data_IF_802881405796
#
_entry.id   IF_802881405796
#
_cell.length_a   1.000
_cell.length_b   1.000
_cell.length_c   1.000
_cell.angle_alpha   90.00
_cell.angle_beta   90.00
_cell.angle_gamma   90.00
#
_symmetry.space_group_name_H-M   'P 1'
#
loop_
_entity.id
_entity.type
_entity.pdbx_description
1 polymer ?
#
# COMPACT_ATOMS: atom_id res chain seq x y z
N UNK A 1 44.58 -3.66 10.82
CA UNK A 1 43.43 -4.06 9.83
C UNK A 1 42.84 -3.03 9.17
N UNK A 2 43.09 -2.32 8.50
CA UNK A 2 42.84 -0.88 7.64
C UNK A 2 41.25 -1.47 6.95
N UNK A 3 39.91 -0.76 7.44
CA UNK A 3 39.17 -1.49 7.59
C UNK A 3 38.59 -0.91 6.15
N UNK A 4 39.07 0.61 5.45
CA UNK A 4 38.79 0.94 4.17
C UNK A 4 39.48 -0.18 2.77
N UNK A 5 40.55 -0.73 3.50
CA UNK A 5 41.00 -1.41 1.89
C UNK A 5 39.87 -3.28 2.58
N UNK A 6 39.47 -3.55 3.17
CA UNK A 6 38.93 -4.35 3.41
C UNK A 6 37.45 -4.04 2.55
N UNK A 7 37.08 -3.15 2.84
CA UNK A 7 35.73 -2.32 1.77
C UNK A 7 36.25 -2.45 0.52
N UNK A 8 37.45 -2.07 -0.16
CA UNK A 8 37.73 -2.17 -1.25
C UNK A 8 38.05 -3.33 -2.22
N UNK A 9 38.20 -4.42 -1.37
CA UNK A 9 38.65 -5.67 -1.54
C UNK A 9 37.14 -6.54 -1.61
N UNK A 10 36.16 -6.20 -0.71
CA UNK A 10 34.82 -6.57 -1.01
C UNK A 10 34.53 -6.47 -1.93
N UNK A 11 34.53 -4.80 -2.30
CA UNK A 11 33.75 -4.40 -3.68
C UNK A 11 34.65 -5.26 -4.90
N UNK A 12 35.66 -5.20 -4.95
CA UNK A 12 36.20 -5.82 -5.90
C UNK A 12 36.06 -7.17 -6.16
N UNK A 13 35.51 -7.90 -5.49
CA UNK A 13 35.01 -9.28 -5.21
C UNK A 13 33.82 -9.38 -5.78
N UNK A 14 32.78 -8.06 -5.01
CA UNK A 14 31.46 -8.03 -5.51
C UNK A 14 31.43 -7.98 -7.66
N UNK A 15 31.99 -6.90 -7.69
CA UNK A 15 32.28 -6.60 -9.11
C UNK A 15 32.79 -7.58 -9.80
N UNK A 16 33.58 -8.35 -9.39
CA UNK A 16 33.92 -9.57 -10.60
C UNK A 16 33.09 -11.08 -9.92
N UNK A 17 32.07 -11.08 -9.05
CA UNK A 17 30.96 -12.00 -9.01
C UNK A 17 29.93 -11.54 -10.21
N UNK A 18 29.45 -10.00 -9.65
CA UNK A 18 28.57 -9.37 -10.97
C UNK A 18 29.15 -9.83 -12.41
N UNK A 19 30.70 -9.34 -13.16
CA UNK A 19 31.12 -9.80 -13.84
C UNK A 19 30.98 -11.22 -14.72
N UNK A 20 30.86 -12.25 -13.50
CA UNK A 20 30.46 -13.32 -14.04
C UNK A 20 29.50 -13.63 -13.89
N UNK A 21 27.86 -12.90 -13.30
CA UNK A 21 27.03 -13.23 -13.13
C UNK A 21 26.33 -12.99 -14.50
N UNK A 22 26.71 -12.02 -15.31
CA UNK A 22 26.59 -11.49 -16.72
C UNK A 22 27.78 -12.85 -17.59
N UNK A 23 27.62 -12.98 -18.61
CA UNK A 23 28.11 -13.83 -19.73
C UNK A 23 27.67 -15.41 -19.71
N UNK A 24 26.57 -15.79 -18.01
CA UNK A 24 25.64 -16.99 -17.89
C UNK A 24 24.36 -16.83 -19.20
N UNK A 25 24.67 -17.65 -20.42
CA UNK A 25 23.71 -17.29 -21.01
C UNK A 25 22.36 -17.94 -21.02
N UNK A 26 21.01 -17.23 -20.43
CA UNK A 26 20.12 -17.18 -20.69
C UNK A 26 19.48 -16.35 -22.03
N UNK A 27 18.68 -16.79 -22.65
CA UNK A 27 18.40 -16.44 -23.73
C UNK A 27 16.70 -15.15 -23.81
N UNK A 28 17.12 -14.06 -24.53
CA UNK A 28 16.12 -13.34 -24.48
C UNK A 28 16.70 -12.15 -24.78
N UNK A 29 15.74 -10.54 -25.10
CA UNK A 29 16.33 -9.56 -25.70
C UNK A 29 17.28 -8.64 -24.71
N UNK A 30 17.75 -7.70 -25.08
CA UNK A 30 19.22 -7.20 -24.09
C UNK A 30 18.73 -6.72 -22.88
N UNK A 31 17.27 -6.47 -22.49
CA UNK A 31 16.76 -5.88 -21.46
C UNK A 31 16.40 -7.22 -20.53
N UNK A 32 15.99 -8.22 -20.55
CA UNK A 32 15.34 -9.43 -19.78
C UNK A 32 17.15 -10.01 -19.56
N UNK A 33 17.79 -10.05 -20.41
CA UNK A 33 19.20 -10.31 -19.59
C UNK A 33 20.20 -9.86 -18.53
N UNK A 34 19.55 -8.94 -19.18
CA UNK A 34 20.60 -7.36 -17.99
C UNK A 34 19.90 -7.69 -16.80
N UNK A 35 17.86 -7.64 -16.54
CA UNK A 35 17.42 -8.01 -15.30
C UNK A 35 17.78 -9.55 -14.90
N UNK A 36 17.70 -10.25 -15.57
CA UNK A 36 18.36 -11.86 -15.01
C UNK A 36 19.86 -11.80 -14.77
N UNK A 37 20.30 -10.89 -15.32
CA UNK A 37 22.09 -10.99 -14.71
C UNK A 37 22.12 -10.58 -12.74
N UNK A 38 21.26 -9.26 -13.05
CA UNK A 38 21.16 -8.78 -12.12
C UNK A 38 20.17 -9.36 -10.35
N UNK A 39 19.39 -10.49 -10.60
CA UNK A 39 18.46 -11.22 -9.51
C UNK A 39 19.25 -12.16 -9.87
N UNK A 40 19.87 -13.01 -10.48
CA UNK A 40 21.26 -13.87 -10.52
C UNK A 40 22.27 -13.58 -9.49
N UNK A 41 22.99 -12.30 -9.67
CA UNK A 41 23.89 -12.11 -8.93
C UNK A 41 23.32 -11.84 -7.17
N UNK A 42 21.61 -11.07 -7.33
CA UNK A 42 21.55 -10.92 -5.89
C UNK A 42 20.81 -12.17 -5.41
N UNK A 43 20.48 -12.96 -6.01
CA UNK A 43 20.51 -14.11 -5.31
C UNK A 43 21.67 -15.33 -4.86
N UNK A 44 22.70 -15.20 -5.98
CA UNK A 44 23.78 -15.83 -5.61
C UNK A 44 24.45 -15.46 -3.93
N UNK A 45 24.04 -15.41 -3.11
CA UNK A 45 24.89 -14.84 -1.85
C UNK A 45 25.10 -13.85 -1.55
N UNK A 46 24.42 -12.63 -2.18
CA UNK A 46 24.49 -11.34 -2.13
C UNK A 46 23.49 -10.91 -1.26
N UNK A 47 21.95 -11.44 -1.28
CA UNK A 47 20.80 -11.29 -0.07
C UNK A 47 21.07 -12.78 0.55
N UNK A 48 20.45 -12.21 2.32
CA UNK A 48 20.03 -13.24 2.78
C UNK A 48 19.16 -14.16 1.94
N UNK A 49 19.24 -15.56 2.39
CA UNK A 49 18.12 -17.08 1.23
C UNK A 49 16.88 -16.93 1.31
N UNK A 50 16.57 -15.99 2.85
CA UNK A 50 14.97 -15.66 3.11
C UNK A 50 14.45 -14.79 2.03
N UNK A 51 15.07 -14.15 1.45
CA UNK A 51 14.90 -13.19 0.14
C UNK A 51 14.98 -13.44 -1.16
N UNK A 52 13.64 -13.54 -1.55
CA UNK A 52 13.31 -14.30 -3.07
C UNK A 52 13.59 -13.17 -3.70
N UNK A 53 13.83 -12.79 -5.37
CA UNK A 53 13.79 -11.99 -6.51
C UNK A 53 12.99 -12.65 -7.67
N UNK A 54 11.68 -12.27 -8.04
CA UNK A 54 11.31 -12.84 -8.94
C UNK A 54 10.55 -11.84 -10.16
N UNK A 55 10.45 -12.11 -11.68
CA UNK A 55 9.51 -10.73 -12.30
C UNK A 55 7.77 -11.28 -12.13
N UNK A 56 7.04 -10.89 -12.31
CA UNK A 56 5.79 -10.79 -11.89
C UNK A 56 4.93 -9.45 -11.93
N UNK A 57 3.60 -9.52 -11.58
CA UNK A 57 2.55 -8.21 -11.52
C UNK A 57 2.06 -8.22 -9.78
N UNK A 58 1.67 -7.30 -9.75
CA UNK A 58 1.30 -6.85 -8.31
C UNK A 58 -0.06 -6.18 -8.15
N UNK A 59 -0.69 -7.12 -6.52
CA UNK A 59 -2.22 -7.23 -7.07
C UNK A 59 -2.40 -5.99 -5.45
N UNK A 60 -3.78 -5.28 -5.82
CA UNK A 60 -4.13 -4.62 -4.19
C UNK A 60 -5.52 -5.57 -3.46
N UNK A 61 -6.07 -5.10 -2.42
CA UNK A 61 -7.35 -5.64 -1.88
C UNK A 61 -8.19 -4.79 -2.61
N UNK A 62 -8.21 -3.42 -3.95
CA UNK A 62 -8.96 -2.85 -3.94
C UNK A 62 -8.45 -2.88 -5.43
N UNK A 63 -8.64 -3.93 -6.46
CA UNK A 63 -8.94 -4.30 -7.93
C UNK A 63 -7.93 -3.33 -8.62
N UNK A 64 -6.59 -3.14 -7.82
CA UNK A 64 -5.72 -2.49 -8.55
C UNK A 64 -4.93 -3.63 -8.93
N UNK A 65 -4.13 -3.51 -10.38
CA UNK A 65 -3.10 -4.46 -10.69
C UNK A 65 -1.90 -3.85 -11.27
N UNK A 66 -0.70 -3.70 -10.99
CA UNK A 66 0.42 -3.22 -10.84
C UNK A 66 0.93 -3.44 -12.94
N UNK A 67 1.45 -2.79 -13.11
CA UNK A 67 2.45 -3.25 -14.52
C UNK A 67 3.16 -4.54 -13.94
N UNK A 68 3.92 -5.58 -15.35
CA UNK A 68 4.95 -6.29 -14.83
C UNK A 68 6.02 -5.30 -14.21
N UNK A 69 6.55 -6.30 -13.64
CA UNK A 69 7.94 -5.70 -12.36
C UNK A 69 9.01 -6.69 -12.75
N UNK A 70 10.55 -5.87 -13.50
CA UNK A 70 10.98 -6.57 -13.84
C UNK A 70 11.99 -7.12 -12.15
N UNK A 71 12.10 -6.95 -11.36
CA UNK A 71 12.52 -7.83 -10.10
C UNK A 71 11.84 -7.20 -8.59
N UNK A 72 10.78 -7.77 -8.21
CA UNK A 72 10.41 -8.09 -7.21
C UNK A 72 11.28 -8.49 -6.29
N UNK A 73 10.65 -8.36 -5.16
CA UNK A 73 11.64 -8.61 -3.75
C UNK A 73 10.59 -8.99 -2.52
N UNK A 74 10.36 -10.47 -2.21
CA UNK A 74 9.82 -10.52 -1.25
C UNK A 74 10.64 -11.70 -0.43
N UNK A 75 9.61 -11.84 0.80
CA UNK A 75 10.07 -12.80 1.76
C UNK A 75 9.89 -14.42 1.59
N UNK A 76 10.65 -15.19 1.08
CA UNK A 76 9.92 -16.97 1.15
C UNK A 76 9.57 -17.46 2.05
N UNK A 77 9.76 -17.15 3.16
CA UNK A 77 9.49 -17.71 4.58
C UNK A 77 7.74 -17.12 4.39
N UNK A 78 7.36 -16.17 3.90
CA UNK A 78 6.26 -15.27 4.41
C UNK A 78 5.47 -14.62 3.86
N UNK A 79 5.63 -14.69 2.36
CA UNK A 79 4.94 -13.90 0.88
C UNK A 79 3.93 -15.28 0.63
N UNK A 80 2.55 -14.98 0.09
CA UNK A 80 2.15 -15.47 -0.74
C UNK A 80 2.35 -15.13 -1.82
N UNK A 81 2.36 -16.15 -2.76
CA UNK A 81 2.57 -16.02 -4.60
C UNK A 81 1.21 -16.70 -5.08
N UNK A 82 0.53 -16.29 -6.04
CA UNK A 82 -0.30 -17.01 -6.77
C UNK A 82 0.97 -17.13 -8.61
N UNK A 83 0.48 -18.83 -8.96
CA UNK A 83 1.40 -18.54 -10.47
C UNK A 83 -0.26 -18.48 -11.18
N UNK A 84 -0.05 -17.68 -12.00
CA UNK A 84 -1.32 -17.54 -12.93
C UNK A 84 -1.03 -18.35 -14.08
N UNK A 85 -0.01 -18.38 -14.40
CA UNK A 85 0.87 -19.38 -15.44
C UNK A 85 2.28 -19.71 -15.26
N UNK A 86 2.90 -20.66 -16.17
CA UNK A 86 4.23 -21.39 -16.08
C UNK A 86 5.26 -19.55 -15.87
N UNK A 87 4.64 -18.57 -16.79
CA UNK A 87 5.59 -17.45 -17.05
C UNK A 87 5.19 -16.55 -15.78
N UNK A 88 4.01 -16.42 -15.40
CA UNK A 88 3.63 -15.15 -14.70
C UNK A 88 3.14 -15.68 -13.11
N UNK A 89 4.07 -14.70 -12.31
CA UNK A 89 3.83 -14.91 -11.03
C UNK A 89 3.14 -13.38 -10.29
N UNK A 90 2.20 -13.55 -9.62
CA UNK A 90 0.64 -12.70 -9.19
C UNK A 90 1.20 -12.80 -7.44
N UNK A 91 1.39 -11.61 -7.23
CA UNK A 91 2.00 -11.27 -5.69
C UNK A 91 0.87 -10.17 -4.99
N UNK A 92 0.62 -10.51 -4.09
CA UNK A 92 -0.60 -9.58 -3.06
C UNK A 92 0.80 -8.29 -2.70
N UNK A 93 0.27 -7.42 -2.72
CA UNK A 93 0.91 -6.20 -2.29
C UNK A 93 1.47 -6.30 -0.65
N UNK A 94 0.80 -6.88 -0.14
CA UNK A 94 1.38 -7.08 1.72
C UNK A 94 2.40 -8.34 1.61
N UNK A 95 3.30 -9.14 0.48
CA UNK A 95 3.83 -10.06 0.05
C UNK A 95 5.10 -9.45 -0.45
N UNK A 96 5.23 -8.35 -0.91
CA UNK A 96 6.05 -7.47 -1.85
C UNK A 96 6.88 -6.63 -0.74
N UNK A 97 8.66 -6.82 -0.34
CA UNK A 97 9.30 -6.39 0.21
C UNK A 97 9.47 -4.57 -0.49
N UNK A 98 9.41 -4.99 -1.91
CA UNK A 98 10.33 -3.75 -2.75
C UNK A 98 10.03 -4.22 -4.26
N UNK A 99 10.56 -3.22 -4.97
CA UNK A 99 11.33 -3.96 -6.55
C UNK A 99 12.60 -3.06 -6.78
N UNK A 100 12.62 -3.66 -7.49
CA UNK A 100 14.36 -2.92 -8.46
C UNK A 100 13.65 -2.83 -9.67
N UNK A 101 13.49 -1.12 -10.79
CA UNK A 101 13.52 -1.01 -11.70
C UNK A 101 14.79 -1.16 -12.08
N UNK A 102 15.13 -2.31 -13.40
CA UNK A 102 16.69 -2.58 -14.28
C UNK A 102 16.73 -1.74 -15.47
N UNK A 103 17.26 -0.56 -15.75
CA UNK A 103 17.71 0.64 -16.39
C UNK A 103 18.97 0.32 -17.55
N UNK A 104 19.03 -0.73 -18.30
CA UNK A 104 19.81 -0.63 -19.35
C UNK A 104 20.74 0.76 -19.54
N UNK A 105 20.45 2.17 -19.46
CA UNK A 105 21.37 3.34 -19.25
C UNK A 105 20.27 4.17 -18.87
N UNK A 106 20.69 5.15 -18.03
CA UNK A 106 19.80 6.04 -17.26
C UNK A 106 19.79 8.06 -17.68
N UNK A 107 18.99 8.00 -18.14
CA UNK A 107 18.44 9.54 -19.09
C UNK A 107 17.44 9.51 -18.26
N UNK A 108 17.15 10.92 -17.95
CA UNK A 108 16.35 11.84 -17.41
C UNK A 108 14.78 10.92 -17.87
N UNK A 109 14.34 10.87 -18.77
CA UNK A 109 13.00 9.53 -19.44
C UNK A 109 13.06 8.53 -19.19
N UNK A 110 14.29 7.79 -18.75
CA UNK A 110 14.13 6.52 -17.92
C UNK A 110 14.34 6.25 -16.36
N UNK A 111 14.89 7.68 -16.21
CA UNK A 111 14.64 7.84 -14.72
C UNK A 111 12.79 8.17 -14.14
N UNK A 112 12.56 9.36 -14.83
CA UNK A 112 10.89 9.61 -14.85
C UNK A 112 10.25 8.01 -15.28
N UNK A 113 10.53 7.34 -16.10
CA UNK A 113 9.83 5.82 -16.39
C UNK A 113 9.65 5.15 -15.05
N UNK A 114 10.89 5.21 -14.56
CA UNK A 114 11.33 4.13 -13.24
C UNK A 114 10.80 4.76 -12.04
N UNK A 115 10.61 6.32 -11.67
CA UNK A 115 9.72 6.92 -10.71
C UNK A 115 8.38 6.82 -10.80
N UNK A 116 7.88 6.58 -12.25
CA UNK A 116 6.55 6.50 -12.31
C UNK A 116 6.36 5.01 -12.18
N UNK A 117 6.96 4.36 -12.38
CA UNK A 117 6.25 2.69 -11.77
C UNK A 117 6.89 2.70 -10.37
N UNK A 118 7.51 3.02 -9.62
CA UNK A 118 7.67 3.04 -8.02
C UNK A 118 6.50 3.59 -7.66
N UNK A 119 6.17 4.80 -7.72
CA UNK A 119 4.85 5.67 -7.47
C UNK A 119 3.53 4.63 -7.73
N UNK A 120 3.19 4.19 -9.46
CA UNK A 120 2.08 3.27 -9.50
C UNK A 120 2.04 1.77 -8.38
N UNK A 121 3.21 1.29 -7.91
CA UNK A 121 3.60 0.20 -6.29
C UNK A 121 3.36 0.65 -5.39
N UNK A 122 3.92 2.07 -4.87
CA UNK A 122 3.29 2.71 -4.08
C UNK A 122 1.84 3.28 -3.48
N UNK A 123 1.41 3.19 -4.62
CA UNK A 123 0.03 3.55 -4.65
C UNK A 123 -1.10 2.51 -4.34
N UNK A 124 -0.71 1.37 -4.45
CA UNK A 124 -0.69 -0.03 -4.35
C UNK A 124 -1.19 -0.13 -2.87
N UNK A 125 -0.45 0.47 -2.25
CA UNK A 125 -0.40 0.12 -0.77
C UNK A 125 -1.20 0.91 0.43
N UNK A 126 -2.12 0.27 0.86
CA UNK A 126 -2.46 0.20 1.68
C UNK A 126 -2.35 0.84 3.27
N UNK A 127 -2.00 1.97 3.87
CA UNK A 127 -1.64 2.13 5.50
C UNK A 127 -2.27 1.60 6.04
N UNK A 128 -1.95 0.41 6.93
CA UNK A 128 -2.56 -0.55 7.68
C UNK A 128 -1.79 0.02 9.32
N UNK A 129 -2.53 -0.12 10.54
CA UNK A 129 -2.54 0.60 11.76
C UNK A 129 -1.97 -1.28 12.60
N UNK A 130 -0.94 -1.90 12.39
CA UNK A 130 -0.16 -2.88 12.77
C UNK A 130 0.05 -3.20 14.32
N UNK A 131 -0.67 -3.83 14.83
CA UNK A 131 -0.77 -3.44 16.53
C UNK A 131 0.16 -4.95 17.05
N UNK A 132 1.31 -5.30 17.65
CA UNK A 132 1.79 -5.97 18.12
C UNK A 132 2.08 -5.91 19.86
N UNK A 133 1.72 -7.16 20.36
CA UNK A 133 1.65 -7.41 21.62
C UNK A 133 3.24 -7.87 22.10
N UNK A 134 4.26 -7.35 23.15
CA UNK A 134 5.13 -7.51 23.85
C UNK A 134 4.78 -7.93 25.08
N UNK A 135 4.37 -9.55 25.14
CA UNK A 135 4.33 -10.04 26.55
C UNK A 135 2.66 -9.22 26.67
N UNK A 136 2.63 -9.41 27.96
CA UNK A 136 1.27 -9.92 28.10
C UNK A 136 0.83 -8.06 28.43
N UNK A 137 1.75 -6.79 28.87
CA UNK A 137 1.33 -5.67 29.07
C UNK A 137 1.79 -4.69 28.35
N UNK A 138 2.57 -5.06 27.19
CA UNK A 138 2.72 -3.58 25.85
C UNK A 138 2.50 -4.02 24.81
N UNK A 139 1.48 -2.99 24.46
CA UNK A 139 0.96 -3.02 23.20
C UNK A 139 1.26 -1.99 22.31
N UNK A 140 2.09 -2.35 21.09
CA UNK A 140 2.55 -1.16 20.13
C UNK A 140 1.98 -1.16 18.92
N UNK A 141 1.25 -0.20 18.49
CA UNK A 141 0.67 0.03 16.93
C UNK A 141 1.49 0.60 16.22
N UNK A 142 1.50 0.48 15.16
CA UNK A 142 2.56 1.24 14.11
C UNK A 142 1.47 1.14 12.70
N UNK A 143 2.61 2.01 11.91
CA UNK A 143 1.92 1.77 10.19
C UNK A 143 2.84 1.02 9.85
N UNK A 144 2.14 -0.21 9.05
CA UNK A 144 2.73 -0.61 7.84
C UNK A 144 3.71 0.46 6.75
N UNK A 145 5.16 0.00 6.39
CA UNK A 145 5.91 0.45 5.86
C UNK A 145 5.19 -0.11 3.96
N UNK A 146 5.18 1.16 3.37
CA UNK A 146 4.86 0.98 2.10
C UNK A 146 6.27 0.02 0.97
N UNK A 147 6.01 -0.93 0.28
CA UNK A 147 7.17 -1.40 -0.38
C UNK A 147 8.39 -0.42 -0.92
N UNK A 148 9.38 -0.90 -0.91
CA UNK A 148 10.73 0.07 -1.39
C UNK A 148 10.67 0.00 -2.55
N UNK A 149 11.42 1.23 -3.43
CA UNK A 149 11.56 1.23 -4.79
C UNK A 149 12.81 1.60 -4.99
N UNK A 150 13.46 1.26 -5.90
CA UNK A 150 14.58 1.46 -6.07
C UNK A 150 15.19 0.85 -7.62
N UNK A 151 15.65 2.40 -8.18
CA UNK A 151 15.99 2.23 -9.72
C UNK A 151 17.93 2.01 -9.40
N UNK A 152 17.97 0.88 -10.17
CA UNK A 152 19.27 0.19 -10.42
C UNK A 152 19.96 0.45 -12.28
N UNK A 153 20.90 0.96 -12.56
CA UNK A 153 21.47 1.20 -14.02
C UNK A 153 22.71 0.87 -14.39
N UNK A 154 23.00 0.03 -15.40
CA UNK A 154 24.39 -0.08 -16.36
C UNK A 154 24.79 0.89 -16.41
N UNK A 155 24.96 2.06 -16.48
CA UNK A 155 25.41 3.24 -17.27
C UNK A 155 24.55 4.90 -17.50
N UNK A 156 25.41 5.75 -16.95
CA UNK A 156 24.55 6.91 -17.68
C UNK A 156 24.26 7.10 -19.45
N UNK A 157 23.52 8.28 -19.24
CA UNK A 157 23.01 8.28 -21.16
C UNK A 157 23.73 9.44 -21.63
N UNK A 158 24.62 9.72 -21.02
CA UNK A 158 25.53 11.03 -21.73
C UNK A 158 24.93 12.23 -20.77
N UNK A 159 24.22 12.04 -19.76
CA UNK A 159 23.39 12.75 -18.54
C UNK A 159 24.90 12.56 -17.18
N UNK A 160 24.63 13.55 -15.83
CA UNK A 160 25.31 13.35 -15.03
C UNK A 160 25.05 12.49 -14.03
N UNK A 161 25.33 12.39 -12.61
CA UNK A 161 25.09 12.08 -11.26
C UNK A 161 24.07 13.74 -11.18
N UNK A 162 24.63 14.31 -11.00
CA UNK A 162 24.13 15.72 -10.26
C UNK A 162 22.66 16.08 -11.35
N UNK A 163 22.99 16.27 -12.78
CA UNK A 163 22.04 16.87 -13.76
C UNK A 163 20.74 15.32 -13.30
N UNK A 164 20.54 14.11 -12.91
CA UNK A 164 19.87 13.12 -12.97
C UNK A 164 19.04 13.60 -11.06
N UNK A 165 20.18 14.22 -10.02
CA UNK A 165 19.32 14.38 -8.54
C UNK A 165 18.80 15.59 -8.41
N UNK A 166 19.27 16.56 -9.88
CA UNK A 166 17.95 17.97 -9.81
C UNK A 166 16.60 16.92 -10.80
N UNK A 167 16.75 16.45 -11.32
CA UNK A 167 15.54 15.62 -12.32
C UNK A 167 14.69 14.85 -11.33
N UNK A 168 15.62 13.96 -10.54
CA UNK A 168 14.53 13.75 -9.42
C UNK A 168 13.94 14.83 -8.07
N UNK A 169 14.36 15.82 -7.78
CA UNK A 169 14.12 16.66 -7.16
C UNK A 169 13.17 17.71 -8.05
N UNK A 170 12.90 17.58 -9.33
CA UNK A 170 11.69 18.33 -10.19
C UNK A 170 10.29 17.43 -9.89
N UNK A 171 10.94 16.15 -9.91
CA UNK A 171 9.76 15.33 -9.83
C UNK A 171 9.22 14.40 -8.46
N UNK A 172 9.85 15.25 -7.41
CA UNK A 172 9.93 15.26 -5.91
C UNK A 172 9.28 16.08 -5.75
N UNK A 173 9.39 17.48 -6.65
CA UNK A 173 8.25 18.78 -5.86
C UNK A 173 7.01 18.69 -6.38
N UNK A 174 6.50 17.88 -7.18
CA UNK A 174 5.48 17.59 -8.13
C UNK A 174 4.54 16.50 -7.00
N UNK A 175 5.19 15.63 -6.52
CA UNK A 175 4.71 14.12 -5.42
C UNK A 175 5.04 13.95 -4.45
N UNK A 176 3.80 13.26 -3.86
CA UNK A 176 4.44 13.90 -1.99
C UNK A 176 5.20 12.14 -1.71
N UNK A 177 5.95 12.70 -0.69
CA UNK A 177 7.33 11.74 0.06
C UNK A 177 6.83 10.36 -0.02
N UNK A 178 5.13 10.02 0.78
CA UNK A 178 4.91 8.43 0.39
C UNK A 178 5.22 7.54 -0.93
N UNK A 179 5.22 8.59 -2.06
CA UNK A 179 5.65 7.67 -3.15
C UNK A 179 7.24 7.86 -3.98
N UNK A 180 7.86 8.82 -2.73
CA UNK A 180 9.49 8.79 -3.46
C UNK A 180 10.24 7.28 -3.67
N UNK A 181 11.20 7.40 -4.30
CA UNK A 181 12.09 5.92 -4.68
C UNK A 181 13.25 5.88 -3.20
N UNK A 182 13.27 4.68 -2.90
CA UNK A 182 14.36 4.81 -1.91
C UNK A 182 15.62 4.83 -2.07
N UNK A 183 16.22 4.43 -3.15
CA UNK A 183 17.84 4.68 -3.60
C UNK A 183 18.07 4.40 -5.22
N UNK A 184 18.86 5.51 -5.76
CA UNK A 184 19.30 5.28 -7.06
C UNK A 184 20.64 4.72 -7.31
N UNK A 185 21.11 3.58 -8.07
CA UNK A 185 22.49 3.23 -8.23
C UNK A 185 22.33 3.52 -9.54
N UNK A 186 23.62 3.89 -10.11
CA UNK A 186 24.47 3.76 -11.80
C UNK A 186 25.91 3.33 -11.03
N UNK A 187 25.81 2.16 -11.56
CA UNK A 187 26.99 0.62 -11.55
C UNK A 187 28.32 1.42 -12.49
N UNK A 188 29.33 1.99 -11.42
CA UNK A 188 30.99 2.09 -11.78
C UNK A 188 30.45 3.48 -11.69
N UNK A 189 29.85 4.09 -11.10
CA UNK A 189 29.39 5.80 -11.52
C UNK A 189 29.04 6.34 -9.94
N UNK A 190 28.22 5.80 -9.31
CA UNK A 190 27.58 6.43 -7.91
C UNK A 190 26.44 6.20 -8.24
N UNK A 191 25.80 6.76 -6.65
CA UNK A 191 24.38 6.31 -6.15
C UNK A 191 23.68 8.25 -6.02
N UNK A 192 22.09 8.05 -5.75
CA UNK A 192 21.71 9.21 -5.50
C UNK A 192 20.50 8.51 -4.42
N UNK A 193 20.61 9.70 -3.39
CA UNK A 193 19.88 9.14 -1.89
C UNK A 193 18.95 10.72 -1.03
N UNK A 194 18.50 9.90 -0.49
CA UNK A 194 18.00 11.14 0.46
C UNK A 194 18.44 11.11 1.57
N UNK A 195 18.59 12.41 2.19
CA UNK A 195 19.52 12.79 3.77
C UNK A 195 18.39 13.72 4.59
N UNK A 196 18.82 13.11 5.58
CA UNK A 196 18.28 14.63 7.05
C UNK A 196 19.89 14.63 7.46
N UNK A 197 20.14 16.10 7.12
CA UNK A 197 21.23 17.08 7.64
C UNK A 197 22.42 15.80 7.11
N UNK A 198 22.92 15.32 7.96
CA UNK A 198 24.51 14.62 7.52
C UNK A 198 24.16 12.93 7.33
N UNK A 199 22.79 12.69 7.73
CA UNK A 199 22.68 11.20 7.86
C UNK A 199 21.51 10.74 6.76
N UNK A 200 22.11 10.22 5.76
CA UNK A 200 21.39 9.03 4.62
C UNK A 200 20.20 8.29 4.65
N UNK A 201 19.02 8.41 3.97
CA UNK A 201 17.90 7.88 4.79
C UNK A 201 17.27 6.79 3.47
N UNK A 202 16.84 6.09 3.88
CA UNK A 202 16.04 4.78 2.93
C UNK A 202 15.22 4.50 3.31
N UNK A 203 14.65 4.25 4.21
CA UNK A 203 13.55 3.84 4.54
C UNK A 203 12.39 4.91 4.40
N UNK A 204 11.45 4.88 3.89
CA UNK A 204 10.05 5.20 3.09
C UNK A 204 9.56 6.09 4.26
N UNK A 205 9.47 5.80 5.63
CA UNK A 205 8.30 6.57 6.64
C UNK A 205 9.69 7.54 7.58
N UNK A 206 10.83 7.79 7.21
CA UNK A 206 11.84 8.79 7.44
C UNK A 206 12.48 9.55 6.34
N UNK A 207 11.98 9.72 5.02
CA UNK A 207 12.46 10.13 3.87
C UNK A 207 10.74 10.89 3.65
N UNK A 208 11.06 12.84 4.03
CA UNK A 208 10.55 13.43 4.32
C UNK A 208 10.51 14.82 3.44
N UNK A 209 9.28 15.85 3.28
CA UNK A 209 9.42 16.91 2.43
C UNK A 209 10.61 17.50 2.42
N UNK A 210 11.14 17.74 3.76
CA UNK A 210 11.95 18.17 4.12
C UNK A 210 13.76 17.61 4.06
N UNK A 211 13.41 16.21 3.64
CA UNK A 211 14.87 15.77 2.96
C UNK A 211 15.41 15.95 1.96
N UNK A 212 17.38 16.49 1.97
CA UNK A 212 17.49 16.74 0.70
C UNK A 212 17.91 15.54 -0.26
N UNK A 213 18.30 16.12 -1.17
CA UNK A 213 18.87 15.18 -2.37
C UNK A 213 20.46 14.90 -2.11
N UNK A 214 21.43 14.13 -2.38
CA UNK A 214 22.31 13.71 -2.43
C UNK A 214 22.54 13.12 -4.12
N UNK A 215 24.06 13.50 -4.43
CA UNK A 215 24.83 12.34 -5.37
C UNK A 215 25.83 12.35 -4.88
N UNK A 216 26.59 10.99 -4.86
CA UNK A 216 27.24 10.78 -4.45
C UNK A 216 28.63 9.80 -5.53
N UNK A 217 29.26 10.09 -5.82
CA UNK A 217 30.46 9.41 -6.56
C UNK A 217 31.13 7.99 -5.96
N UNK A 218 30.65 7.30 -5.99
CA UNK A 218 31.41 5.50 -5.68
C UNK A 218 32.25 4.99 -6.84
N UNK A 219 32.29 5.43 -7.90
CA UNK A 219 32.91 4.55 -8.89
C UNK A 219 32.69 2.95 -8.94
N UNK A 220 33.65 2.14 -8.71
CA UNK A 220 33.71 1.14 -8.42
C UNK A 220 32.82 0.13 -7.57
N UNK A 221 33.26 1.07 -6.07
CA UNK A 221 32.00 1.05 -4.83
C UNK A 221 30.85 0.93 -5.17
N UNK A 222 30.12 1.67 -6.54
CA UNK A 222 28.57 2.17 -6.59
C UNK A 222 27.65 0.41 -6.38
N UNK A 223 28.48 -1.13 -6.22
CA UNK A 223 27.73 -1.81 -6.42
C UNK A 223 27.46 -2.82 -4.73
N UNK A 224 28.71 -2.45 -4.19
CA UNK A 224 28.78 -2.65 -2.77
C UNK A 224 27.45 -1.45 -2.07
N UNK A 225 27.84 -0.37 -2.22
CA UNK A 225 26.51 0.29 -1.96
C UNK A 225 25.05 0.21 -2.27
N UNK A 226 24.85 -0.18 -3.59
CA UNK A 226 23.72 -0.77 -3.63
C UNK A 226 23.28 -1.94 -2.97
N UNK A 227 24.12 -3.20 -3.03
CA UNK A 227 24.04 -4.54 -2.05
C UNK A 227 23.68 -3.91 -0.65
N UNK A 228 23.78 -2.82 0.19
CA UNK A 228 24.37 -2.33 1.23
C UNK A 228 22.62 -1.98 1.40
N UNK A 229 22.52 -1.05 0.79
CA UNK A 229 21.40 -0.35 0.82
C UNK A 229 20.03 -1.34 0.92
N UNK A 230 19.90 -2.04 -0.23
CA UNK A 230 19.06 -3.20 -0.41
C UNK A 230 18.74 -4.48 0.58
N UNK A 231 19.87 -4.49 1.32
CA UNK A 231 20.34 -5.20 2.39
C UNK A 231 19.35 -4.54 3.35
N UNK A 232 19.78 -3.27 3.99
CA UNK A 232 18.99 -2.18 4.96
C UNK A 232 17.91 -2.09 4.38
N UNK A 233 16.90 -2.15 3.54
CA UNK A 233 16.12 -1.54 2.50
C UNK A 233 14.94 -3.42 2.76
N UNK A 234 16.04 -4.41 2.96
CA UNK A 234 14.72 -5.83 3.54
C UNK A 234 14.92 -6.23 4.80
N UNK A 235 15.68 -5.52 5.58
CA UNK A 235 15.79 -5.43 6.87
C UNK A 235 14.97 -5.24 7.28
N UNK A 236 14.13 -3.68 7.05
CA UNK A 236 13.41 -2.44 7.51
C UNK A 236 12.17 -3.02 7.04
N UNK A 237 11.61 -3.62 6.22
CA UNK A 237 10.06 -3.69 5.87
C UNK A 237 9.58 -5.32 6.28
N UNK A 238 8.97 -4.95 7.65
CA UNK A 238 8.56 -6.32 8.06
C UNK A 238 7.44 -6.87 7.14
N UNK A 239 7.05 -7.84 6.96
CA UNK A 239 5.79 -8.75 6.50
C UNK A 239 5.62 -9.67 7.41
N UNK A 240 4.39 -10.17 6.95
CA UNK A 240 3.87 -11.02 7.67
C UNK A 240 2.68 -11.82 6.82
N UNK A 241 2.33 -13.10 7.15
CA UNK A 241 0.94 -14.00 5.99
C UNK A 241 -0.28 -13.40 6.83
N UNK A 242 -0.67 -12.69 5.43
CA UNK A 242 -1.61 -11.80 5.85
C UNK A 242 -2.74 -12.51 5.59
N UNK A 243 -3.99 -12.24 6.01
CA UNK A 243 -5.62 -13.20 5.87
C UNK A 243 -6.08 -12.79 4.45
N UNK A 244 -5.63 -14.39 3.81
CA UNK A 244 -6.15 -14.08 2.24
C UNK A 244 -7.74 -14.00 1.86
N UNK A 245 -8.47 -13.95 3.20
CA UNK A 245 -9.85 -13.74 3.15
C UNK A 245 -10.27 -12.30 2.61
N UNK A 246 -8.93 -11.11 3.12
CA UNK A 246 -9.37 -9.81 2.74
C UNK A 246 -9.00 -9.76 1.05
N UNK A 247 -8.62 -10.57 0.39
CA UNK A 247 -8.90 -10.61 -1.09
C UNK A 247 -10.51 -11.22 -2.05
N UNK A 248 -11.39 -11.81 -1.03
CA UNK A 248 -12.78 -12.34 -1.24
C UNK A 248 -13.65 -10.88 -1.34
N UNK A 249 -13.47 -10.06 -1.03
CA UNK A 249 -14.82 -8.71 -1.16
C UNK A 249 -13.43 -8.04 -1.53
N UNK A 250 -12.99 -7.97 -2.69
CA UNK A 250 -12.05 -7.08 -2.84
C UNK A 250 -12.93 -5.82 -3.19
N UNK A 251 -12.28 -4.47 -2.76
CA UNK A 251 -12.69 -2.85 -3.13
C UNK A 251 -12.23 -2.77 -4.20
N UNK A 252 -13.01 -1.16 -4.55
CA UNK A 252 -12.60 -0.23 -5.65
C UNK A 252 -12.22 0.95 -5.37
N UNK A 253 -11.07 1.65 -6.45
CA UNK A 253 -10.87 3.09 -6.42
C UNK A 253 -11.89 4.23 -6.48
N UNK A 254 -12.08 4.47 -6.28
CA UNK A 254 -13.14 6.23 -6.04
C UNK A 254 -12.40 7.42 -6.13
N UNK A 255 -12.10 7.81 -7.46
CA UNK A 255 -10.78 9.04 -7.86
C UNK A 255 -9.41 8.17 -6.97
N UNK A 256 -9.26 9.09 -5.68
CA UNK A 256 -7.75 8.70 -4.54
C UNK A 256 -8.22 7.66 -3.34
N UNK A 257 -9.83 7.46 -3.65
CA UNK A 257 -10.57 6.64 -2.27
C UNK A 257 -10.30 5.48 -2.16
N UNK A 258 -10.02 4.43 -1.55
CA UNK A 258 -10.13 3.20 -1.18
C UNK A 258 -11.15 2.51 -0.79
N UNK A 259 -12.08 1.92 -1.25
CA UNK A 259 -13.53 1.69 -0.64
C UNK A 259 -13.83 0.41 -1.25
N UNK A 260 -14.12 -0.46 0.36
CA UNK A 260 -14.82 -1.33 -0.07
C UNK A 260 -16.02 -1.59 1.28
N UNK A 261 -16.84 -2.49 0.55
CA UNK A 261 -18.25 -2.91 0.89
C UNK A 261 -18.07 -4.17 1.85
N UNK A 262 -18.65 -4.07 2.88
CA UNK A 262 -18.63 -4.91 3.94
C UNK A 262 -19.96 -6.17 4.11
N UNK A 263 -21.21 -5.54 3.44
CA UNK A 263 -22.12 -5.98 2.73
C UNK A 263 -22.19 -6.21 1.65
N UNK A 264 -23.27 -7.11 0.94
CA UNK A 264 -23.50 -7.11 -0.22
C UNK A 264 -25.39 -7.01 -0.21
N UNK A 265 -26.01 -5.36 -0.52
CA UNK A 265 -27.10 -5.35 -0.88
C UNK A 265 -27.56 -5.35 -1.96
N UNK A 266 -28.89 -5.83 -2.06
CA UNK A 266 -29.85 -6.18 -3.71
C UNK A 266 -30.95 -5.25 -3.59
N UNK A 267 -31.60 -4.62 -4.62
CA UNK A 267 -32.45 -3.92 -5.05
C UNK A 267 -33.88 -5.01 -5.12
N UNK A 268 -35.09 -5.00 -5.33
CA UNK A 268 -36.12 -5.24 -4.75
C UNK A 268 -36.31 -6.57 -5.87
N UNK A 269 -35.67 -6.26 -7.53
CA UNK A 269 -35.27 -6.97 -8.85
C UNK A 269 -34.12 -8.42 -8.02
N UNK A 270 -33.81 -8.03 -6.99
CA UNK A 270 -32.76 -8.85 -6.13
C UNK A 270 -31.31 -8.83 -7.16
N UNK A 271 -30.89 -8.31 -7.80
CA UNK A 271 -29.77 -7.34 -8.45
C UNK A 271 -28.99 -6.15 -7.61
N UNK A 272 -27.32 -7.05 -7.33
CA UNK A 272 -26.53 -5.82 -6.34
C UNK A 272 -25.92 -5.24 -7.12
N UNK A 273 -26.24 -4.34 -5.67
CA UNK A 273 -26.06 -2.44 -5.64
C UNK A 273 -24.99 -2.00 -4.94
N UNK A 274 -24.14 -1.11 -4.92
CA UNK A 274 -23.82 -0.39 -3.95
C UNK A 274 -24.38 1.38 -4.13
N UNK A 275 -23.39 2.37 -3.30
CA UNK A 275 -23.45 3.23 -3.18
C UNK A 275 -22.89 4.04 -4.64
N UNK A 276 -23.20 4.69 -5.02
CA UNK A 276 -22.89 5.66 -6.21
C UNK A 276 -21.28 6.37 -6.15
N UNK A 277 -20.59 6.61 -7.39
CA UNK A 277 -18.93 6.96 -6.52
C UNK A 277 -18.98 8.36 -6.47
N UNK A 278 -20.35 9.25 -6.82
CA UNK A 278 -20.71 11.11 -6.14
C UNK A 278 -21.37 10.71 -4.96
N UNK A 279 -22.17 9.81 -4.55
CA UNK A 279 -22.76 9.88 -2.97
C UNK A 279 -21.69 8.93 -1.75
N UNK A 280 -20.54 8.36 -2.21
CA UNK A 280 -19.22 8.22 -1.46
C UNK A 280 -18.69 9.06 -1.30
N UNK A 281 -18.26 10.32 -2.52
CA UNK A 281 -17.54 11.61 -1.94
C UNK A 281 -18.75 12.46 -1.14
N UNK A 282 -19.35 12.62 -1.63
CA UNK A 282 -20.63 13.16 -0.31
C UNK A 282 -20.78 12.66 1.13
N UNK A 283 -20.56 11.71 1.32
CA UNK A 283 -20.37 10.85 2.42
C UNK A 283 -19.19 11.15 3.42
N UNK A 284 -17.58 11.09 2.17
CA UNK A 284 -16.32 11.35 2.88
C UNK A 284 -16.22 13.05 3.22
N UNK A 285 -16.76 13.88 2.17
CA UNK A 285 -16.70 15.29 2.22
C UNK A 285 -17.84 15.74 3.34
N UNK A 286 -18.74 14.90 3.89
CA UNK A 286 -19.34 15.54 5.15
C UNK A 286 -19.67 14.99 6.38
N UNK A 287 -18.63 13.78 6.23
CA UNK A 287 -18.16 12.56 7.62
C UNK A 287 -18.68 13.65 9.09
N UNK A 288 -17.93 14.02 9.30
CA UNK A 288 -18.31 15.53 10.73
C UNK A 288 -16.87 14.14 11.44
N UNK A 289 -17.20 14.33 12.59
CA UNK A 289 -16.44 13.55 13.60
C UNK A 289 -16.49 11.96 13.80
N UNK A 290 -15.91 11.13 14.04
CA UNK A 290 -16.28 9.48 14.24
C UNK A 290 -16.37 9.17 15.62
N UNK A 291 -17.48 8.72 15.69
CA UNK A 291 -18.01 8.57 17.54
C UNK A 291 -17.56 6.83 17.74
N UNK A 292 -17.35 6.73 19.07
CA UNK A 292 -16.85 5.46 19.76
C UNK A 292 -18.21 4.28 18.64
N UNK A 293 -18.04 3.48 18.48
CA UNK A 293 -18.75 2.41 18.11
C UNK A 293 -19.66 1.98 18.96
N UNK A 294 -19.72 2.14 20.36
CA UNK A 294 -21.05 1.92 21.85
C UNK A 294 -22.00 3.04 21.18
N UNK A 295 -21.58 4.32 20.79
CA UNK A 295 -22.47 5.59 21.03
C UNK A 295 -23.39 5.14 19.69
N UNK A 296 -22.67 3.96 18.48
CA UNK A 296 -23.67 4.31 17.64
C UNK A 296 -24.67 2.96 17.71
N UNK A 297 -24.21 1.72 18.59
CA UNK A 297 -25.06 1.26 18.87
C UNK A 297 -26.18 1.91 20.19
N UNK A 298 -25.65 2.52 20.99
CA UNK A 298 -26.86 3.28 21.92
C UNK A 298 -27.85 4.23 20.92
N UNK A 299 -27.03 4.77 19.95
CA UNK A 299 -28.12 5.75 18.77
C UNK A 299 -29.58 4.40 18.07
N UNK A 300 -29.01 2.91 17.94
CA UNK A 300 -30.06 2.33 17.98
C UNK A 300 -30.67 1.54 18.54
N UNK A 301 -31.09 1.74 19.75
CA UNK A 301 -31.02 0.68 20.94
C UNK A 301 -32.16 1.94 21.73
N UNK A 302 -31.46 3.17 22.16
CA UNK A 302 -31.89 4.25 22.90
C UNK A 302 -33.16 3.96 23.96
N UNK A 303 -33.15 3.15 24.78
CA UNK A 303 -34.66 2.48 25.56
C UNK A 303 -35.25 1.26 25.38
N UNK A 304 -34.76 0.47 24.31
CA UNK A 304 -34.81 -0.58 24.36
C UNK A 304 -33.88 -1.47 24.82
N UNK A 305 -34.44 -2.65 25.37
CA UNK A 305 -32.69 -3.53 26.05
C UNK A 305 -32.74 -4.65 25.11
N UNK A 306 -31.91 -3.96 24.32
CA UNK A 306 -31.48 -4.81 23.43
C UNK A 306 -30.30 -6.26 24.13
N UNK A 307 -31.05 -7.21 23.84
CA UNK A 307 -29.78 -8.97 24.06
C UNK A 307 -28.25 -8.46 23.76
N UNK A 308 -27.45 -8.63 24.33
CA UNK A 308 -26.05 -8.42 23.45
C UNK A 308 -25.38 -7.41 22.93
N UNK A 309 -26.28 -6.33 24.19
CA UNK A 309 -25.17 -4.90 24.38
C UNK A 309 -23.77 -5.38 24.49
N UNK A 310 -23.68 -6.13 26.02
CA UNK A 310 -22.57 -6.71 26.59
C UNK A 310 -21.79 -7.04 25.53
N UNK A 311 -22.16 -7.76 24.41
CA UNK A 311 -21.09 -7.53 23.16
C UNK A 311 -19.93 -6.80 22.75
N UNK A 312 -20.51 -5.93 22.85
CA UNK A 312 -19.84 -4.31 22.04
C UNK A 312 -19.29 -3.80 23.56
N UNK A 313 -19.23 -4.04 24.50
CA UNK A 313 -18.73 -2.96 25.32
C UNK A 313 -16.87 -2.75 25.54
N UNK A 314 -16.69 -3.95 24.98
CA UNK A 314 -15.01 -4.25 25.32
C UNK A 314 -14.35 -3.61 23.47
N UNK A 315 -15.58 -2.89 22.72
CA UNK A 315 -15.10 -2.38 20.93
C UNK A 315 -14.41 -0.65 21.32
N UNK A 316 -13.14 -0.73 21.11
CA UNK A 316 -12.57 0.61 20.93
C UNK A 316 -12.28 1.36 20.00
N UNK A 317 -12.91 0.32 18.61
CA UNK A 317 -13.22 1.24 17.52
C UNK A 317 -14.29 2.84 17.54
N UNK A 318 -13.89 3.14 16.76
CA UNK A 318 -14.79 4.40 15.73
C UNK A 318 -15.33 4.24 14.89
N UNK A 319 -16.46 4.48 14.37
CA UNK A 319 -17.23 5.09 13.48
C UNK A 319 -17.78 6.21 13.12
N UNK A 320 -17.12 6.23 11.44
CA UNK A 320 -18.53 7.93 11.11
C UNK A 320 -19.85 7.30 10.73
N UNK A 321 -20.88 8.29 11.13
CA UNK A 321 -21.97 8.03 10.97
C UNK A 321 -22.64 9.21 9.63
N UNK A 322 -23.03 8.72 8.45
CA UNK A 322 -23.71 9.36 7.92
C UNK A 322 -25.09 9.72 8.21
N UNK A 323 -25.59 11.28 8.83
CA UNK A 323 -26.69 11.03 8.90
C UNK A 323 -26.79 12.73 8.84
N UNK A 324 -27.28 13.35 7.82
CA UNK A 324 -27.25 14.78 8.06
C UNK A 324 -28.70 15.35 7.81
N UNK A 325 -29.57 14.14 8.01
CA UNK A 325 -30.82 14.86 8.60
C UNK A 325 -31.60 14.33 9.67
N UNK A 326 -30.88 14.10 10.51
CA UNK A 326 -30.98 13.21 11.65
C UNK A 326 -32.15 12.86 12.08
N UNK A 327 -31.94 11.10 11.18
CA UNK A 327 -33.30 10.39 11.48
C UNK A 327 -33.24 10.07 13.02
N UNK A 328 -34.51 10.14 13.41
CA UNK A 328 -34.75 9.60 14.58
C UNK A 328 -34.85 8.19 14.71
N UNK A 329 -34.54 7.36 15.76
CA UNK A 329 -34.68 6.32 16.38
C UNK A 329 -36.25 5.69 16.55
N UNK A 330 -35.43 4.59 16.50
CA UNK A 330 -36.87 3.24 16.70
C UNK A 330 -37.98 3.89 17.90
N UNK A 331 -37.28 4.38 19.03
CA UNK A 331 -37.48 4.76 20.49
C UNK A 331 -38.27 5.89 20.69
N UNK A 332 -37.52 6.71 19.47
CA UNK A 332 -38.18 8.49 19.73
C UNK A 332 -39.61 8.18 18.89
N UNK A 333 -39.50 7.55 17.88
CA UNK A 333 -40.90 7.40 17.78
C UNK A 333 -41.53 6.57 18.35
N UNK A 334 -41.86 5.63 18.79
CA UNK A 334 -42.22 5.12 19.55
C UNK A 334 -43.27 5.90 20.97
N UNK A 335 -41.70 6.70 21.35
CA UNK A 335 -42.38 7.53 23.03
C UNK A 335 -42.95 8.57 22.46
N UNK A 336 -42.98 9.02 21.12
CA UNK A 336 -43.97 10.01 20.27
C UNK A 336 -45.49 8.98 19.83
N UNK A 337 -45.53 8.46 19.93
CA UNK A 337 -47.28 6.85 19.68
C UNK A 337 -47.85 7.29 20.50
N UNK A 338 -48.06 8.70 20.75
CA UNK A 338 -49.45 8.58 21.78
C UNK A 338 -51.16 7.79 21.33
N UNK A 339 -51.45 7.42 20.35
CA UNK A 339 -52.01 7.03 19.60
C UNK A 339 -52.10 5.53 19.63
N UNK A 340 -51.10 4.56 20.37
CA UNK A 340 -51.11 3.67 19.80
C UNK A 340 -51.54 2.80 18.43
N UNK A 341 -50.51 3.61 17.30
CA UNK A 341 -51.05 3.18 16.01
C UNK A 341 -49.88 2.11 15.88
N UNK A 342 -50.65 1.17 15.39
CA UNK A 342 -49.89 -0.42 14.52
C UNK A 342 -48.16 -0.07 13.85
N UNK A 343 -46.93 -0.25 14.66
CA UNK A 343 -45.90 0.09 14.28
C UNK A 343 -45.10 -0.12 12.90
N UNK A 344 -45.93 -1.25 12.17
CA UNK A 344 -45.80 -1.05 10.68
C UNK A 344 -46.39 0.06 10.05
N UNK A 345 -47.87 0.94 10.35
CA UNK A 345 -48.09 1.96 9.70
C UNK A 345 -47.23 3.51 10.39
N UNK A 346 -46.62 3.06 10.98
CA UNK A 346 -45.36 4.10 11.53
C UNK A 346 -44.59 4.35 10.98
N UNK A 347 -43.83 2.95 10.64
CA UNK A 347 -42.52 2.75 9.81
C UNK A 347 -42.46 2.96 8.54
N UNK A 348 -43.95 2.93 7.47
CA UNK A 348 -44.46 2.45 6.37
C UNK A 348 -44.14 3.69 5.55
N UNK A 349 -43.92 5.14 5.92
CA UNK A 349 -43.37 6.39 5.37
C UNK A 349 -42.31 7.45 5.92
N UNK A 350 -42.06 6.79 7.20
CA UNK A 350 -41.24 7.36 7.91
C UNK A 350 -39.34 7.35 8.11
N UNK A 351 -38.69 7.95 7.99
CA UNK A 351 -37.31 8.33 7.99
C UNK A 351 -36.72 7.91 9.09
N UNK A 352 -36.10 6.57 9.14
CA UNK A 352 -35.89 5.99 10.54
C UNK A 352 -34.35 5.94 10.29
N UNK A 353 -33.51 6.26 11.67
CA UNK A 353 -32.43 5.68 11.90
C UNK A 353 -32.13 4.27 11.96
N UNK A 354 -32.52 2.90 11.26
CA UNK A 354 -32.57 1.39 11.38
C UNK A 354 -32.11 0.92 10.57
N UNK A 355 -31.20 0.20 10.67
CA UNK A 355 -30.56 -0.98 9.54
C UNK A 355 -29.42 0.03 8.59
N UNK A 356 -28.32 -0.79 8.50
CA UNK A 356 -27.52 -0.21 7.58
C UNK A 356 -26.06 -0.63 7.22
N UNK A 357 -25.68 -0.28 6.42
CA UNK A 357 -24.61 -1.04 5.77
C UNK A 357 -23.05 -0.59 6.56
N UNK A 358 -21.66 -1.50 6.04
CA UNK A 358 -20.75 -0.83 6.48
C UNK A 358 -20.04 -0.55 5.30
N UNK A 359 -19.72 0.41 5.21
CA UNK A 359 -18.11 0.32 4.40
C UNK A 359 -17.00 1.38 4.58
N UNK A 360 -16.07 0.67 4.34
CA UNK A 360 -14.60 1.38 4.71
C UNK A 360 -13.83 2.30 3.44
N UNK A 361 -13.75 3.36 4.07
CA UNK A 361 -13.09 4.99 3.07
C UNK A 361 -11.49 4.64 3.54
N UNK A 362 -10.68 4.59 2.92
CA UNK A 362 -9.05 4.87 2.85
C UNK A 362 -9.12 4.34 4.60
N UNK A 363 -9.51 2.97 4.73
CA UNK A 363 -9.06 1.96 5.83
C UNK A 363 -9.84 2.63 7.45
N UNK A 364 -10.62 3.67 7.12
CA UNK A 364 -12.01 4.12 7.88
C UNK A 364 -13.18 3.50 7.81
N UNK A 365 -13.76 3.21 8.94
CA UNK A 365 -14.98 2.38 9.06
C UNK A 365 -16.35 3.91 8.75
N UNK A 366 -17.29 3.48 8.11
CA UNK A 366 -18.21 4.19 7.65
C UNK A 366 -19.66 3.49 8.06
N UNK A 367 -20.38 4.05 8.81
CA UNK A 367 -22.36 3.39 8.86
C UNK A 367 -22.83 4.30 8.10
N UNK A 368 -23.80 3.71 6.86
CA UNK A 368 -24.83 4.13 6.10
C UNK A 368 -26.04 3.75 6.55
N UNK A 369 -27.24 4.38 7.50
CA UNK A 369 -28.56 4.08 7.43
C UNK A 369 -29.06 3.26 5.71
N UNK A 370 -30.24 2.61 6.03
CA UNK A 370 -30.65 1.81 5.00
C UNK A 370 -31.63 3.13 4.19
N UNK A 371 -32.27 3.95 4.74
CA UNK A 371 -32.64 5.39 4.16
C UNK A 371 -31.91 5.73 3.13
N UNK A 372 -30.59 5.73 3.06
CA UNK A 372 -29.66 6.48 1.89
C UNK A 372 -29.87 5.48 1.08
N UNK A 373 -30.39 4.34 0.99
CA UNK A 373 -29.66 3.28 -0.38
C UNK A 373 -30.66 3.48 -1.51
N UNK A 374 -31.23 4.23 -1.74
CA UNK A 374 -32.34 4.92 -2.55
C UNK A 374 -31.72 4.97 -3.95
N UNK A 375 -32.63 5.08 -4.99
CA UNK A 375 -32.64 4.77 -6.90
C UNK A 375 -31.03 6.13 -6.88
N UNK A 376 -31.31 7.39 -6.29
CA UNK A 376 -30.74 8.68 -6.46
C UNK A 376 -29.18 8.27 -5.99
N UNK A 377 -28.79 7.69 -4.83
CA UNK A 377 -27.18 7.21 -4.19
C UNK A 377 -26.70 5.82 -4.42
N UNK A 378 -27.83 5.03 -5.39
CA UNK A 378 -27.07 3.75 -5.96
C UNK A 378 -26.58 3.23 -7.49
N UNK A 379 -26.04 2.57 -7.59
CA UNK A 379 -25.87 1.79 -8.79
C UNK A 379 -25.81 0.51 -8.80
N UNK A 380 -26.16 -0.45 -9.81
CA UNK A 380 -25.42 -1.47 -10.30
C UNK A 380 -24.15 -2.05 -9.75
N UNK A 381 -24.40 -3.17 -8.68
CA UNK A 381 -22.46 -3.46 -8.79
C UNK A 381 -22.57 -4.66 -9.98
N UNK A 382 -21.74 -4.34 -10.31
CA UNK A 382 -20.79 -5.45 -11.93
C UNK A 382 -20.15 -5.86 -11.02
#
# INVERSE_FOLDING_TARGET
MEISKLFEEISAKMKGDFNISAQFQHHGNRGSYREDSLKNFLTNGKLPDIFGIASGEIISQYSQVSKQMDAIIYDKSKSIIFESSESTKIFPIESVLGIIEVKSQLSKAKLIEGLENIKSLKTLHAPQLITKNYGDRVQIGYYNNPPFGVIFAYSLSGNSLESLRNNLKEWCDSNPPEVWPNFICILDEGTINFRNGLNDVLISSEIKKTSSISSLQHKENSLFEFTSALITLCANREIDIFNIQEYKNIGIMIDTHRVKFEGQIKNLEGQRIRLSDSFIKIIYENRGKSIPYKDLMDKFADGLNFIGKELFDDRLDKVYVYDPDNLPSISELLSKNTGNKPLAEILQNTPIFSGGTYLIINEEKYYIPLYYWNENNTVLFE
#
